data_IF_884526700960
#
_entry.id   IF_884526700960
#
_cell.length_a   1.000
_cell.length_b   1.000
_cell.length_c   1.000
_cell.angle_alpha   90.00
_cell.angle_beta   90.00
_cell.angle_gamma   90.00
#
_symmetry.space_group_name_H-M   'P 1'
#
loop_
_entity.id
_entity.type
_entity.pdbx_description
1 polymer ?
#
# COMPACT_ATOMS: atom_id res chain seq x y z
N UNK A 1 59.69 9.88 39.74
CA UNK A 1 58.72 10.76 38.45
C UNK A 1 57.83 9.34 38.16
N UNK A 2 56.68 9.38 38.60
CA UNK A 2 55.54 8.69 38.29
C UNK A 2 54.96 8.37 36.89
N UNK A 3 54.89 7.44 36.34
CA UNK A 3 54.54 7.14 34.91
C UNK A 3 53.00 7.11 34.95
N UNK A 4 52.50 7.84 34.79
CA UNK A 4 51.13 7.77 34.64
C UNK A 4 50.92 6.90 33.38
N UNK A 5 50.41 5.81 33.45
CA UNK A 5 49.56 5.19 32.72
C UNK A 5 48.17 5.18 32.05
N UNK A 6 47.71 6.52 31.02
CA UNK A 6 46.72 6.60 30.97
C UNK A 6 46.17 5.40 30.44
N UNK A 7 45.02 4.63 30.83
CA UNK A 7 44.39 3.61 30.15
C UNK A 7 43.36 4.22 29.23
N UNK A 8 43.59 4.48 27.79
CA UNK A 8 42.61 4.59 26.77
C UNK A 8 41.22 3.11 26.73
N UNK A 9 40.41 3.27 27.60
CA UNK A 9 39.34 2.49 27.05
C UNK A 9 39.20 3.07 25.82
N UNK A 10 39.46 2.26 24.93
CA UNK A 10 38.88 2.33 23.56
C UNK A 10 37.38 1.37 23.82
N UNK A 11 36.07 2.03 23.87
CA UNK A 11 34.90 1.96 23.81
C UNK A 11 34.83 1.83 22.14
N UNK A 12 35.14 1.03 21.63
CA UNK A 12 34.46 0.43 20.46
C UNK A 12 32.86 0.48 20.62
N UNK A 13 32.42 1.57 20.02
CA UNK A 13 31.15 1.22 20.63
C UNK A 13 30.86 0.75 18.82
N UNK A 14 30.45 -0.49 19.10
CA UNK A 14 29.57 -1.24 18.33
C UNK A 14 28.42 -0.80 17.91
N UNK A 15 28.33 0.14 17.04
CA UNK A 15 27.04 0.95 16.23
C UNK A 15 26.49 -0.54 15.84
N UNK A 16 25.16 -1.11 16.31
CA UNK A 16 24.69 -2.39 16.25
C UNK A 16 23.69 -1.52 15.32
N UNK A 17 24.04 -1.67 13.82
CA UNK A 17 23.05 -1.14 13.25
C UNK A 17 21.50 -1.99 13.63
N UNK A 18 21.05 -1.49 14.50
CA UNK A 18 19.17 -2.03 15.23
C UNK A 18 18.81 -2.49 13.46
N UNK A 19 18.99 -3.74 13.77
CA UNK A 19 17.94 -4.79 11.87
C UNK A 19 16.59 -4.80 12.58
N UNK A 20 15.81 -3.48 12.06
CA UNK A 20 14.52 -3.06 12.33
C UNK A 20 14.06 -4.62 11.75
N UNK A 21 12.22 -4.75 12.72
CA UNK A 21 11.89 -5.71 12.60
C UNK A 21 10.58 -5.69 12.61
N UNK A 22 9.75 -6.18 11.84
CA UNK A 22 8.23 -6.28 11.45
C UNK A 22 7.13 -7.74 12.01
N UNK A 23 5.74 -7.12 12.50
CA UNK A 23 4.87 -8.18 12.40
C UNK A 23 4.17 -8.29 11.06
N UNK A 24 4.30 -9.19 10.21
CA UNK A 24 3.46 -9.28 8.74
C UNK A 24 2.19 -9.85 9.12
N UNK A 25 1.32 -9.57 8.38
CA UNK A 25 0.22 -10.03 8.93
C UNK A 25 -0.78 -10.15 7.43
N UNK A 26 -0.67 -11.42 7.02
CA UNK A 26 -1.61 -11.54 5.37
C UNK A 26 -2.99 -11.58 5.03
N UNK A 27 -4.07 -10.75 4.76
CA UNK A 27 -5.29 -11.14 4.46
C UNK A 27 -5.82 -11.19 3.24
N UNK A 28 -6.89 -12.22 3.17
CA UNK A 28 -7.23 -12.28 1.71
C UNK A 28 -8.51 -11.44 1.66
N UNK A 29 -8.60 -9.93 0.45
CA UNK A 29 -9.24 -9.50 0.54
C UNK A 29 -10.00 -9.97 -0.29
N UNK A 30 -11.27 -10.03 -0.53
CA UNK A 30 -12.30 -10.82 -0.99
C UNK A 30 -13.24 -8.99 -1.27
N UNK A 31 -13.27 -8.59 -2.67
CA UNK A 31 -14.05 -7.60 -2.90
C UNK A 31 -15.24 -7.83 -4.57
N UNK A 32 -16.03 -7.08 -4.42
CA UNK A 32 -16.83 -6.84 -5.55
C UNK A 32 -16.29 -5.45 -6.12
N UNK A 33 -15.50 -5.62 -7.56
CA UNK A 33 -15.05 -4.29 -8.44
C UNK A 33 -16.25 -3.98 -9.17
N UNK A 34 -17.05 -4.30 -9.46
CA UNK A 34 -18.26 -3.97 -10.43
C UNK A 34 -19.61 -3.73 -9.66
N UNK A 35 -20.45 -2.60 -9.74
CA UNK A 35 -21.07 -2.33 -8.75
C UNK A 35 -22.28 -3.06 -9.43
N UNK A 36 -22.61 -3.37 -10.61
CA UNK A 36 -23.82 -4.05 -11.32
C UNK A 36 -23.62 -5.01 -11.28
N UNK A 37 -22.30 -6.06 -11.22
CA UNK A 37 -21.92 -7.40 -11.04
C UNK A 37 -21.99 -8.11 -9.67
N UNK A 38 -22.56 -9.60 -9.72
CA UNK A 38 -22.44 -10.40 -8.59
C UNK A 38 -20.64 -11.15 -8.58
N UNK A 39 -19.77 -10.80 -9.26
CA UNK A 39 -18.67 -11.57 -9.35
C UNK A 39 -17.52 -10.60 -8.24
N UNK A 40 -17.35 -11.61 -7.79
CA UNK A 40 -16.07 -11.52 -6.59
C UNK A 40 -14.73 -11.39 -6.88
N UNK A 41 -13.74 -10.83 -6.82
CA UNK A 41 -12.57 -10.81 -6.94
C UNK A 41 -11.79 -11.30 -5.71
N UNK A 42 -10.42 -11.88 -5.96
CA UNK A 42 -9.47 -12.20 -4.49
C UNK A 42 -8.04 -11.52 -4.84
N UNK A 43 -7.97 -10.72 -3.64
CA UNK A 43 -6.59 -10.58 -3.43
C UNK A 43 -5.88 -10.59 -2.05
N UNK A 44 -4.33 -11.47 -1.86
CA UNK A 44 -3.61 -10.74 -0.66
C UNK A 44 -3.46 -9.63 -0.89
N UNK A 45 -3.21 -9.23 0.55
CA UNK A 45 -3.00 -7.87 1.34
C UNK A 45 -1.86 -8.47 2.34
N UNK A 46 -0.80 -7.26 2.76
CA UNK A 46 -0.01 -7.59 3.66
C UNK A 46 -0.41 -6.54 4.48
N UNK A 47 0.02 -6.09 6.19
CA UNK A 47 -0.18 -5.45 6.81
C UNK A 47 1.04 -5.32 7.77
N UNK A 48 2.68 -4.96 7.65
CA UNK A 48 3.53 -5.12 7.88
C UNK A 48 3.55 -3.89 9.15
N UNK A 49 3.79 -4.36 10.47
CA UNK A 49 3.65 -3.86 11.59
C UNK A 49 5.29 -3.35 11.97
N UNK A 50 5.61 -2.35 11.92
CA UNK A 50 6.62 -2.19 13.02
C UNK A 50 6.90 -1.34 13.91
N UNK A 51 7.90 -0.80 14.60
CA UNK A 51 7.89 0.02 16.08
C UNK A 51 7.21 1.31 16.06
N UNK A 52 7.11 1.88 14.85
CA UNK A 52 7.04 3.25 14.60
C UNK A 52 5.40 3.57 13.90
N UNK A 53 5.53 3.00 12.42
CA UNK A 53 3.80 2.42 12.20
C UNK A 53 3.45 1.23 11.49
N UNK A 54 2.49 0.87 10.97
CA UNK A 54 2.02 0.31 10.05
C UNK A 54 1.84 0.53 8.47
N UNK A 55 2.27 -0.42 7.24
CA UNK A 55 2.31 0.00 5.99
C UNK A 55 0.85 -1.54 5.49
N UNK A 56 -0.18 -0.95 5.38
CA UNK A 56 -0.84 -1.92 4.36
C UNK A 56 -0.80 -1.81 2.56
N UNK A 57 -0.50 -2.81 1.99
CA UNK A 57 -0.39 -2.86 0.50
C UNK A 57 -0.74 -3.82 -0.28
N UNK A 58 -0.44 -4.35 -1.23
CA UNK A 58 -0.66 -5.45 -1.93
C UNK A 58 0.61 -6.75 -1.98
N UNK A 59 -0.04 -7.69 -1.71
CA UNK A 59 0.96 -8.78 -0.97
C UNK A 59 1.80 -8.84 -2.42
N UNK A 60 1.59 -8.82 -3.64
CA UNK A 60 2.26 -9.54 -4.66
C UNK A 60 4.02 -8.40 -4.62
N UNK A 61 3.65 -6.99 -4.40
CA UNK A 61 4.32 -6.24 -4.07
C UNK A 61 6.21 -6.46 -3.52
N UNK A 62 5.33 -7.37 -2.11
CA UNK A 62 6.65 -7.77 -1.20
C UNK A 62 7.08 -9.02 -1.39
N UNK A 63 6.22 -10.07 -1.98
CA UNK A 63 6.25 -11.52 -1.69
C UNK A 63 7.47 -12.06 -3.10
N UNK A 64 7.76 -10.94 -4.46
CA UNK A 64 8.34 -11.23 -5.42
C UNK A 64 9.34 -10.23 -5.25
N UNK A 65 9.76 -9.32 -3.77
CA UNK A 65 10.91 -8.77 -3.74
C UNK A 65 12.33 -9.23 -4.12
N UNK A 66 12.55 -10.20 -3.68
CA UNK A 66 13.71 -11.04 -3.33
C UNK A 66 14.17 -11.75 -5.02
N UNK A 67 12.75 -12.10 -6.04
CA UNK A 67 13.22 -12.58 -7.37
C UNK A 67 13.17 -11.11 -8.26
N UNK A 68 12.59 -10.17 -7.85
CA UNK A 68 12.93 -8.99 -9.00
C UNK A 68 14.47 -8.41 -8.20
N UNK A 69 14.99 -8.24 -7.27
CA UNK A 69 16.33 -8.21 -7.01
C UNK A 69 17.29 -8.69 -7.71
N UNK A 70 17.40 -10.28 -7.65
CA UNK A 70 17.52 -10.61 -8.72
C UNK A 70 18.00 -10.71 -10.06
N UNK A 71 16.81 -10.48 -10.58
CA UNK A 71 16.26 -10.18 -11.89
C UNK A 71 16.80 -8.99 -12.46
N UNK A 72 17.14 -7.93 -11.86
CA UNK A 72 17.30 -6.69 -11.91
C UNK A 72 19.10 -6.63 -11.54
N UNK A 73 19.48 -6.96 -10.64
CA UNK A 73 21.10 -7.23 -10.38
C UNK A 73 21.64 -8.44 -11.58
N UNK A 74 20.83 -9.25 -12.57
CA UNK A 74 21.04 -9.96 -13.61
C UNK A 74 21.11 -9.10 -15.09
N UNK A 75 20.15 -7.69 -14.57
CA UNK A 75 20.14 -7.29 -16.04
C UNK A 75 21.30 -6.21 -16.14
N UNK A 76 21.59 -5.41 -14.59
CA UNK A 76 22.60 -4.63 -14.31
C UNK A 76 23.93 -5.87 -14.96
N UNK A 77 24.08 -6.86 -14.78
CA UNK A 77 25.45 -7.51 -14.59
C UNK A 77 25.43 -7.57 -16.32
N UNK A 78 24.68 -7.85 -16.87
CA UNK A 78 24.73 -8.45 -18.58
C UNK A 78 24.81 -7.05 -19.28
N UNK A 79 24.43 -5.99 -18.90
CA UNK A 79 24.71 -4.45 -19.14
C UNK A 79 22.74 -4.26 -20.37
N UNK A 80 22.45 -4.88 -20.28
CA UNK A 80 20.73 -5.54 -20.76
C UNK A 80 19.73 -5.36 -20.50
N UNK A 81 18.93 -4.57 -20.59
CA UNK A 81 17.50 -4.83 -20.47
C UNK A 81 17.04 -5.83 -21.03
N UNK A 82 16.35 -6.69 -20.04
CA UNK A 82 15.31 -8.09 -20.64
C UNK A 82 14.05 -7.64 -20.59
N UNK A 83 12.85 -7.15 -21.97
CA UNK A 83 11.78 -6.64 -21.81
C UNK A 83 11.03 -7.62 -21.44
N UNK A 84 11.37 -9.49 -21.28
CA UNK A 84 10.44 -9.89 -21.44
C UNK A 84 10.29 -10.36 -19.88
N UNK A 85 11.56 -9.69 -18.36
CA UNK A 85 10.87 -10.29 -17.38
C UNK A 85 10.32 -10.00 -16.39
N UNK A 86 9.17 -9.04 -16.65
CA UNK A 86 8.00 -8.55 -16.20
C UNK A 86 6.47 -9.87 -16.56
N UNK A 87 6.96 -10.79 -17.63
CA UNK A 87 5.63 -11.69 -18.04
C UNK A 87 5.61 -13.01 -17.15
N UNK A 88 7.03 -12.98 -16.08
CA UNK A 88 7.16 -14.00 -15.13
C UNK A 88 6.54 -13.63 -13.64
N UNK A 89 6.59 -12.26 -13.65
CA UNK A 89 5.68 -11.29 -12.27
C UNK A 89 4.75 -11.46 -12.37
N UNK A 90 4.00 -11.49 -11.00
CA UNK A 90 2.50 -11.16 -10.65
C UNK A 90 2.30 -9.89 -10.57
N UNK A 91 1.35 -9.33 -11.45
CA UNK A 91 0.79 -7.52 -11.24
C UNK A 91 0.27 -7.90 -10.37
N UNK A 92 0.35 -6.36 -9.40
CA UNK A 92 -0.51 -5.73 -8.60
C UNK A 92 -1.70 -5.46 -9.42
N UNK A 93 -2.83 -5.36 -8.38
CA UNK A 93 -4.20 -5.03 -8.75
C UNK A 93 -4.69 -4.31 -8.18
N UNK A 94 -3.72 -3.65 -6.86
CA UNK A 94 -4.36 -2.96 -5.77
C UNK A 94 -2.62 -2.02 -5.30
N UNK A 95 -3.11 -1.10 -6.34
CA UNK A 95 -1.84 0.27 -6.56
C UNK A 95 -1.79 1.05 -5.38
N UNK A 96 -2.86 0.97 -4.57
CA UNK A 96 -2.38 2.18 -3.15
C UNK A 96 -1.75 1.42 -1.90
N UNK A 97 -0.66 2.23 -1.46
CA UNK A 97 -0.22 1.68 -0.08
C UNK A 97 -1.11 3.17 1.09
N UNK A 98 -1.21 1.87 2.56
CA UNK A 98 -1.53 3.06 3.56
C UNK A 98 -0.57 3.19 4.38
N UNK A 99 -0.31 3.93 5.12
CA UNK A 99 0.96 3.93 6.14
C UNK A 99 0.05 4.63 7.73
N UNK A 100 0.13 3.97 8.32
CA UNK A 100 -0.52 4.76 10.03
C UNK A 100 0.86 4.78 10.75
N UNK A 101 1.27 5.88 11.40
CA UNK A 101 2.01 6.29 12.02
C UNK A 101 1.65 6.15 13.51
N UNK A 102 2.80 5.53 14.31
CA UNK A 102 2.16 5.43 15.28
C UNK A 102 3.27 6.36 16.37
N UNK A 103 2.63 7.02 17.40
CA UNK A 103 1.40 6.67 18.06
C UNK A 103 0.06 7.35 17.73
N UNK A 104 -0.06 8.54 16.55
CA UNK A 104 -0.85 9.30 16.57
C UNK A 104 -1.87 8.75 15.69
N UNK A 105 -1.47 7.01 15.09
CA UNK A 105 -2.25 6.58 13.95
C UNK A 105 -3.10 7.54 13.12
N UNK A 106 -2.00 9.15 12.47
CA UNK A 106 -2.38 9.17 11.66
C UNK A 106 -2.05 8.59 9.97
N UNK A 107 -2.92 8.76 8.96
CA UNK A 107 -3.38 8.07 8.08
C UNK A 107 -2.75 8.79 6.66
N UNK A 108 -1.89 8.31 6.41
CA UNK A 108 -1.43 8.27 4.82
C UNK A 108 -1.70 7.83 3.74
N UNK A 109 -2.54 7.79 2.51
CA UNK A 109 -3.10 7.14 1.94
C UNK A 109 -2.01 7.62 0.48
N UNK A 110 -1.44 6.61 -0.44
CA UNK A 110 -0.04 6.67 -0.83
C UNK A 110 -0.46 6.15 -2.42
N UNK A 111 0.00 6.75 -3.69
CA UNK A 111 -0.34 6.24 -4.77
C UNK A 111 0.82 6.81 -5.99
N UNK A 112 1.30 5.82 -6.51
CA UNK A 112 2.69 5.59 -7.02
C UNK A 112 2.44 6.40 -8.43
N UNK A 113 2.91 7.62 -9.21
CA UNK A 113 2.45 8.33 -10.08
C UNK A 113 3.98 7.76 -11.53
N UNK A 114 3.53 7.32 -12.60
CA UNK A 114 4.54 7.11 -14.06
C UNK A 114 4.38 8.64 -14.48
N UNK A 115 5.71 9.72 -14.77
CA UNK A 115 5.46 10.27 -15.74
C UNK A 115 7.26 10.55 -15.96
N UNK A 116 7.21 10.86 -17.59
CA UNK A 116 8.41 10.95 -17.89
C UNK A 116 9.42 10.23 -17.69
N UNK A 117 9.35 8.59 -17.35
CA UNK A 117 9.79 7.86 -16.83
C UNK A 117 10.54 7.65 -15.43
N UNK A 118 10.18 8.77 -14.84
CA UNK A 118 10.09 8.88 -12.99
C UNK A 118 8.64 8.34 -12.45
N UNK A 119 8.82 7.29 -11.72
CA UNK A 119 8.51 7.32 -10.06
C UNK A 119 7.99 8.14 -9.41
N UNK A 120 6.80 8.95 -9.44
CA UNK A 120 6.49 10.00 -8.20
C UNK A 120 5.34 9.90 -7.38
N UNK A 121 5.65 9.39 -6.08
CA UNK A 121 4.40 9.12 -4.76
C UNK A 121 4.24 10.20 -4.75
N UNK A 122 2.92 10.65 -4.80
CA UNK A 122 1.85 11.59 -4.35
C UNK A 122 1.12 10.69 -3.01
N UNK A 123 0.88 12.14 -2.31
CA UNK A 123 -0.48 11.49 -0.67
C UNK A 123 -1.02 12.11 -0.07
N UNK A 124 -2.23 11.85 0.21
CA UNK A 124 -2.56 12.92 1.18
C UNK A 124 -2.87 12.17 2.51
N UNK A 125 -3.09 13.07 3.74
CA UNK A 125 -2.90 12.22 5.13
C UNK A 125 -4.34 12.87 5.78
N UNK A 126 -4.71 11.75 6.43
CA UNK A 126 -5.92 12.05 7.24
C UNK A 126 -6.15 11.90 8.62
N UNK A 127 -6.33 12.33 9.77
CA UNK A 127 -6.38 12.08 11.01
C UNK A 127 -7.82 11.03 11.67
N UNK A 128 -8.23 10.38 10.71
CA UNK A 128 -9.46 9.28 10.91
C UNK A 128 -9.27 8.98 11.95
N UNK A 129 -10.71 8.74 12.58
CA UNK A 129 -11.25 8.20 13.85
C UNK A 129 -12.38 7.30 14.11
N UNK A 130 -12.55 6.37 14.42
CA UNK A 130 -13.21 5.38 14.60
C UNK A 130 -14.21 5.41 15.85
N UNK A 131 -15.56 5.19 15.38
CA UNK A 131 -16.47 5.39 16.45
C UNK A 131 -17.07 3.78 16.49
N UNK A 132 -16.00 2.88 17.18
CA UNK A 132 -16.63 1.35 17.20
C UNK A 132 -17.36 1.33 18.63
N UNK A 133 -18.16 0.32 18.01
CA UNK A 133 -19.54 0.00 19.05
C UNK A 133 -18.95 -1.86 19.28
N UNK A 134 -17.99 -1.71 20.44
CA UNK A 134 -17.81 -3.34 20.84
C UNK A 134 -19.26 -4.34 21.30
N UNK A 135 -19.20 -5.00 20.69
CA UNK A 135 -20.68 -5.92 21.35
C UNK A 135 -20.01 -7.35 21.58
N UNK A 136 -20.76 -7.90 22.98
CA UNK A 136 -20.57 -9.35 23.24
C UNK A 136 -20.30 -9.81 22.81
N UNK A 137 -21.17 -10.49 21.37
CA UNK A 137 -20.02 -11.54 20.47
C UNK A 137 -19.23 -11.70 20.63
N UNK A 138 -18.79 -13.14 20.95
CA UNK A 138 -17.50 -13.64 20.95
C UNK A 138 -17.25 -14.61 19.73
N UNK A 139 -16.73 -15.02 19.11
CA UNK A 139 -16.28 -16.45 17.40
C UNK A 139 -14.90 -16.60 17.85
N UNK A 140 -14.45 -17.80 16.97
CA UNK A 140 -13.27 -17.99 16.58
C UNK A 140 -12.99 -17.74 15.03
N UNK A 141 -12.32 -16.99 14.93
CA UNK A 141 -11.99 -16.38 13.28
C UNK A 141 -10.45 -17.09 12.67
N UNK A 142 -10.35 -18.63 12.34
CA UNK A 142 -9.24 -18.93 12.49
C UNK A 142 -8.71 -19.65 13.36
N UNK A 143 -7.23 -19.34 14.17
CA UNK A 143 -6.98 -19.92 15.89
C UNK A 143 -7.24 -18.54 16.37
N UNK A 144 -7.83 -17.55 16.02
CA UNK A 144 -8.19 -16.76 17.47
C UNK A 144 -9.46 -16.45 17.95
N UNK A 145 -9.28 -16.11 18.86
CA UNK A 145 -10.84 -15.76 19.60
C UNK A 145 -10.84 -14.30 19.62
N UNK A 146 -11.81 -14.13 19.06
CA UNK A 146 -12.23 -12.36 18.29
C UNK A 146 -13.53 -11.98 19.14
N UNK A 147 -13.85 -10.98 19.30
CA UNK A 147 -15.09 -9.92 19.63
C UNK A 147 -15.36 -9.13 18.59
N UNK A 148 -16.63 -8.88 18.43
CA UNK A 148 -16.99 -8.64 17.42
C UNK A 148 -17.24 -7.20 17.84
N UNK A 149 -17.06 -6.30 16.85
CA UNK A 149 -17.34 -4.62 17.28
C UNK A 149 -17.77 -4.01 15.51
N UNK A 150 -18.81 -2.80 15.98
CA UNK A 150 -19.17 -1.83 14.35
C UNK A 150 -19.08 -0.62 14.21
N UNK A 151 -18.67 0.01 13.01
CA UNK A 151 -18.90 1.12 12.99
C UNK A 151 -19.23 1.72 11.75
N UNK A 152 -19.33 3.14 11.02
CA UNK A 152 -19.33 3.34 9.96
C UNK A 152 -18.07 4.37 9.09
N UNK A 153 -18.25 3.92 8.12
CA UNK A 153 -16.79 4.85 7.34
C UNK A 153 -17.11 4.64 5.64
N UNK A 154 -16.51 5.47 5.19
CA UNK A 154 -16.55 5.78 4.00
C UNK A 154 -17.79 5.06 3.21
N UNK A 155 -18.77 6.00 3.72
CA UNK A 155 -20.27 5.49 3.77
C UNK A 155 -21.17 4.34 3.42
N UNK A 156 -20.21 3.46 4.09
CA UNK A 156 -20.21 1.79 4.56
C UNK A 156 -20.55 1.41 5.75
N UNK A 157 -21.36 0.75 6.56
CA UNK A 157 -21.28 -0.13 7.44
C UNK A 157 -20.25 -1.09 7.24
N UNK A 158 -19.58 -1.73 8.66
CA UNK A 158 -18.68 -2.31 9.07
C UNK A 158 -18.50 -3.28 9.91
N UNK A 159 -18.66 -4.28 10.27
CA UNK A 159 -18.51 -5.74 11.10
C UNK A 159 -17.32 -5.82 11.37
N UNK A 160 -16.67 -6.00 12.62
CA UNK A 160 -15.14 -6.29 12.94
C UNK A 160 -15.15 -7.25 13.71
N UNK A 161 -14.21 -7.96 13.21
CA UNK A 161 -13.90 -9.13 14.48
C UNK A 161 -12.30 -8.91 15.05
N UNK A 162 -12.01 -8.43 16.04
CA UNK A 162 -10.67 -8.17 17.33
C UNK A 162 -10.19 -9.49 17.83
N UNK A 163 -9.00 -9.29 17.67
CA UNK A 163 -8.20 -10.30 18.83
C UNK A 163 -7.48 -9.91 19.95
N UNK A 164 -7.57 -10.18 21.08
CA UNK A 164 -6.79 -9.66 22.33
C UNK A 164 -5.25 -10.51 22.17
N UNK A 165 -5.57 -11.48 21.44
CA UNK A 165 -4.06 -12.65 21.59
C UNK A 165 -3.08 -11.84 20.74
N UNK A 166 -3.33 -11.05 19.29
CA UNK A 166 -2.64 -9.99 19.36
C UNK A 166 -2.80 -8.66 19.35
N UNK A 167 -1.98 -8.11 20.30
CA UNK A 167 -2.44 -7.12 21.04
C UNK A 167 -1.91 -5.72 19.92
N UNK A 168 -1.95 -5.79 19.05
CA UNK A 168 -2.19 -4.90 18.04
C UNK A 168 -3.32 -4.15 17.34
N UNK A 169 -3.15 -2.71 17.92
CA UNK A 169 -4.88 -2.28 17.56
C UNK A 169 -4.47 -1.64 16.26
N UNK A 170 -4.70 -2.37 15.38
CA UNK A 170 -4.40 -2.28 13.79
C UNK A 170 -5.55 -2.78 12.93
N UNK A 171 -5.03 -3.20 12.10
CA UNK A 171 -6.04 -3.65 10.80
C UNK A 171 -5.89 -3.34 9.26
N UNK A 172 -6.53 -4.26 8.51
CA UNK A 172 -6.11 -4.04 6.89
C UNK A 172 -6.29 -2.77 6.55
N UNK A 173 -6.22 -2.27 5.44
CA UNK A 173 -6.98 -1.06 5.01
C UNK A 173 -6.31 0.09 5.70
N UNK A 174 -7.50 1.16 6.13
CA UNK A 174 -7.29 1.98 7.33
C UNK A 174 -8.19 1.85 8.59
N UNK A 175 -8.55 1.01 8.27
CA UNK A 175 -8.90 0.06 10.10
C UNK A 175 -8.36 0.23 10.77
N UNK A 176 -8.35 0.73 12.22
CA UNK A 176 -7.54 0.53 13.48
C UNK A 176 -8.51 0.66 14.88
N UNK A 177 -8.01 0.82 16.18
CA UNK A 177 -8.34 1.50 17.18
C UNK A 177 -9.18 0.21 18.00
N UNK A 178 -8.94 -0.70 17.67
CA UNK A 178 -9.86 -1.77 18.31
C UNK A 178 -9.09 -2.34 19.32
N UNK A 179 -8.95 -3.24 20.70
CA UNK A 179 -8.38 -3.39 21.79
C UNK A 179 -7.75 -5.05 21.22
N UNK A 180 -7.03 -4.61 20.16
CA UNK A 180 -6.39 -6.12 19.37
C UNK A 180 -6.67 -6.27 18.19
N UNK A 181 -5.92 -6.87 17.00
CA UNK A 181 -5.97 -6.80 15.46
C UNK A 181 -6.90 -7.30 15.44
N UNK A 182 -7.50 -6.54 14.54
CA UNK A 182 -8.68 -6.85 13.12
C UNK A 182 -8.31 -8.06 12.26
N UNK A 183 -8.61 -9.38 12.97
CA UNK A 183 -8.36 -10.73 12.07
C UNK A 183 -9.62 -10.78 11.11
N UNK A 184 -10.96 -10.12 11.10
CA UNK A 184 -11.49 -10.00 10.34
C UNK A 184 -12.27 -8.93 10.10
N UNK A 185 -12.70 -8.10 8.42
CA UNK A 185 -13.55 -7.11 8.88
C UNK A 185 -14.24 -7.24 7.36
N UNK A 186 -15.59 -6.45 7.49
CA UNK A 186 -16.09 -6.66 6.16
C UNK A 186 -17.69 -5.94 6.15
N UNK A 187 -17.96 -5.48 5.15
CA UNK A 187 -19.04 -4.43 4.87
C UNK A 187 -20.43 -4.94 4.98
N UNK A 188 -21.55 -4.47 5.24
CA UNK A 188 -23.23 -4.76 5.16
C UNK A 188 -23.44 -5.06 4.40
N UNK A 189 -23.04 -5.10 2.97
CA UNK A 189 -23.09 -5.80 1.76
C UNK A 189 -22.01 -6.93 1.16
N UNK A 190 -21.10 -7.18 1.86
CA UNK A 190 -20.41 -8.09 1.58
C UNK A 190 -19.65 -7.76 0.04
N UNK A 191 -19.95 -6.37 0.25
CA UNK A 191 -18.57 -5.89 -1.38
C UNK A 191 -17.42 -6.04 -1.08
N UNK A 192 -17.07 -6.47 0.20
CA UNK A 192 -15.90 -6.18 0.64
C UNK A 192 -15.63 -6.94 2.19
N UNK A 193 -14.40 -7.99 2.15
CA UNK A 193 -14.20 -8.49 3.32
C UNK A 193 -12.77 -8.89 3.62
N UNK A 194 -11.99 -8.66 4.45
CA UNK A 194 -11.01 -8.90 4.88
C UNK A 194 -10.94 -10.46 5.73
N UNK A 195 -9.82 -11.34 5.83
CA UNK A 195 -9.63 -11.95 6.64
C UNK A 195 -7.99 -12.63 6.63
N UNK A 196 -7.93 -12.67 8.28
CA UNK A 196 -6.39 -12.62 8.11
C UNK A 196 -6.34 -14.23 7.99
N UNK A 197 -5.44 -14.59 7.13
CA UNK A 197 -4.77 -16.09 6.33
C UNK A 197 -3.60 -16.28 7.44
N UNK A 198 -2.75 -15.63 7.50
CA UNK A 198 -1.37 -15.74 8.18
C UNK A 198 -0.45 -14.48 9.30
N UNK A 199 0.33 -14.99 9.73
CA UNK A 199 1.24 -14.20 10.59
C UNK A 199 2.48 -14.69 10.61
N UNK A 200 3.70 -13.40 10.59
CA UNK A 200 5.01 -14.03 10.64
C UNK A 200 5.45 -12.88 10.87
N UNK A 201 6.99 -13.56 12.00
CA UNK A 201 7.90 -12.32 12.41
C UNK A 201 8.60 -12.26 11.17
N UNK A 202 8.84 -10.45 10.50
CA UNK A 202 10.13 -10.38 9.58
C UNK A 202 11.27 -10.19 10.37
N UNK A 203 12.86 -10.85 10.52
CA UNK A 203 13.82 -10.17 10.66
C UNK A 203 14.27 -9.28 8.82
N UNK A 204 15.38 -8.23 9.26
CA UNK A 204 15.93 -7.52 8.66
C UNK A 204 14.58 -6.53 7.38
N UNK A 205 13.90 -6.03 8.49
CA UNK A 205 12.88 -5.64 8.09
C UNK A 205 12.98 -3.89 6.75
N UNK A 206 12.46 -4.00 5.72
CA UNK A 206 12.68 -2.40 4.98
C UNK A 206 10.85 -1.83 4.74
N UNK A 207 10.84 -1.07 5.32
CA UNK A 207 9.78 -0.43 4.52
C UNK A 207 9.83 -0.28 2.82
N UNK A 208 10.75 -0.08 2.23
CA UNK A 208 10.60 0.07 1.07
C UNK A 208 11.58 -1.38 0.31
N UNK A 209 10.77 -1.60 -1.03
CA UNK A 209 10.91 -2.86 -1.69
C UNK A 209 12.01 -2.25 -2.22
N UNK A 210 12.65 -3.38 -3.04
CA UNK A 210 13.99 -3.39 -4.00
C UNK A 210 13.50 -2.20 -4.65
N UNK A 211 12.32 -2.45 -5.69
CA UNK A 211 11.80 -1.58 -6.87
C UNK A 211 12.12 -0.28 -6.27
N UNK A 212 11.55 0.17 -4.99
CA UNK A 212 11.11 1.75 -4.46
C UNK A 212 12.80 1.98 -4.19
N UNK A 213 13.52 1.34 -3.80
CA UNK A 213 15.14 1.44 -3.51
C UNK A 213 15.98 1.75 -4.74
N UNK A 214 15.47 1.22 -6.40
CA UNK A 214 16.23 0.99 -7.06
C UNK A 214 15.41 2.18 -8.04
N UNK A 215 14.42 1.92 -8.27
CA UNK A 215 13.87 3.32 -9.68
C UNK A 215 13.20 4.43 -8.52
N UNK A 216 13.24 4.70 -7.16
CA UNK A 216 12.29 5.91 -6.64
C UNK A 216 13.38 6.19 -5.40
N UNK A 217 14.82 6.15 -5.48
CA UNK A 217 16.24 5.69 -4.20
C UNK A 217 15.67 7.25 -3.77
N UNK A 218 15.79 8.28 -4.54
CA UNK A 218 15.72 10.27 -3.42
C UNK A 218 14.21 10.82 -3.56
N UNK A 219 13.10 9.30 -3.80
CA UNK A 219 11.51 9.83 -4.14
C UNK A 219 11.13 10.98 -3.09
N UNK A 220 10.97 11.52 -3.20
CA UNK A 220 9.96 12.28 -2.18
C UNK A 220 8.64 12.23 -2.33
N UNK A 221 8.01 12.19 -1.00
CA UNK A 221 6.39 11.95 -1.59
C UNK A 221 5.92 13.03 -1.02
N UNK A 222 4.85 13.76 -2.68
CA UNK A 222 4.41 14.95 -2.31
C UNK A 222 2.97 14.62 -1.90
N UNK A 223 2.73 15.60 -0.53
CA UNK A 223 1.81 15.64 0.13
C UNK A 223 0.73 16.83 -0.65
N UNK A 224 -0.45 16.32 -0.34
CA UNK A 224 -1.60 16.96 -1.18
C UNK A 224 -2.84 17.04 -0.34
N UNK A 225 -3.40 17.97 -0.59
CA UNK A 225 -4.95 18.51 -0.05
C UNK A 225 -5.19 16.81 -0.63
N UNK A 226 -6.74 16.37 0.23
CA UNK A 226 -7.36 15.09 -0.48
C UNK A 226 -7.78 15.57 -1.90
N UNK A 227 -8.59 16.78 -2.14
CA UNK A 227 -9.00 17.33 -3.16
C UNK A 227 -8.24 17.60 -4.15
N UNK A 228 -6.83 18.00 -3.78
CA UNK A 228 -5.61 17.89 -5.11
C UNK A 228 -5.38 16.66 -5.77
N UNK A 229 -5.13 15.84 -4.78
CA UNK A 229 -4.61 14.10 -4.93
C UNK A 229 -5.78 13.66 -5.64
N UNK A 230 -7.13 13.76 -5.07
CA UNK A 230 -8.17 13.61 -6.55
C UNK A 230 -7.92 13.82 -7.32
N UNK A 231 -8.12 15.13 -7.77
CA UNK A 231 -8.16 15.54 -9.21
C UNK A 231 -7.03 15.11 -9.88
N UNK A 232 -5.72 15.16 -9.03
CA UNK A 232 -4.57 14.55 -9.32
C UNK A 232 -4.59 13.15 -10.02
N UNK A 233 -4.67 11.90 -9.49
CA UNK A 233 -4.54 11.08 -9.23
C UNK A 233 -5.99 10.61 -10.26
N UNK A 234 -7.06 11.43 -10.37
CA UNK A 234 -8.38 10.88 -11.25
C UNK A 234 -7.68 11.29 -13.12
N UNK A 235 -7.07 12.45 -12.83
CA UNK A 235 -6.55 12.74 -14.40
C UNK A 235 -5.71 11.91 -14.91
N UNK A 236 -4.91 11.51 -14.05
CA UNK A 236 -3.73 10.34 -14.29
C UNK A 236 -4.33 8.74 -15.08
N UNK A 237 -5.11 8.84 -14.12
CA UNK A 237 -5.98 7.34 -14.30
C UNK A 237 -6.85 7.27 -15.99
N UNK A 238 -7.00 8.71 -16.87
CA UNK A 238 -7.52 8.82 -17.47
C UNK A 238 -6.24 8.46 -19.08
N UNK A 239 -5.18 8.75 -18.22
CA UNK A 239 -4.17 8.72 -19.48
C UNK A 239 -2.96 8.95 -18.61
N UNK A 240 -2.49 7.37 -18.31
CA UNK A 240 -0.86 7.26 -17.28
C UNK A 240 0.08 7.18 -18.18
N UNK A 241 0.32 7.62 -19.53
CA UNK A 241 1.07 7.72 -20.39
C UNK A 241 1.30 8.89 -21.23
N UNK A 242 0.40 10.29 -20.92
CA UNK A 242 0.09 11.59 -21.46
C UNK A 242 1.09 12.05 -21.63
N UNK A 243 1.75 11.74 -20.35
CA UNK A 243 3.44 12.68 -20.48
C UNK A 243 4.32 12.21 -21.68
N UNK A 244 4.48 10.71 -21.61
CA UNK A 244 5.01 10.56 -23.45
C UNK A 244 4.61 10.63 -24.02
N UNK A 245 3.56 11.10 -24.39
CA UNK A 245 3.14 10.50 -25.76
C UNK A 245 3.73 11.34 -26.72
N UNK A 246 3.85 12.99 -26.61
CA UNK A 246 4.85 13.50 -27.45
C UNK A 246 6.02 13.04 -27.97
N UNK A 247 6.77 12.33 -27.27
CA UNK A 247 7.78 11.65 -27.27
C UNK A 247 7.93 10.02 -28.12
N UNK A 248 6.94 9.81 -28.61
CA UNK A 248 6.23 8.25 -28.81
C UNK A 248 6.00 8.51 -30.73
N UNK A 249 6.74 9.32 -31.42
CA UNK A 249 6.54 9.56 -32.56
C UNK A 249 6.21 7.94 -33.20
N UNK A 250 5.73 8.04 -34.73
CA UNK A 250 5.64 6.89 -35.17
C UNK A 250 7.18 6.18 -35.70
N UNK A 251 7.77 6.99 -36.25
CA UNK A 251 8.97 6.15 -36.43
C UNK A 251 9.80 5.70 -34.56
N UNK A 252 9.47 6.31 -33.68
CA UNK A 252 10.18 5.63 -31.99
C UNK A 252 9.58 4.50 -32.05
N UNK A 253 7.32 4.74 -31.97
CA UNK A 253 7.05 3.54 -31.95
C UNK A 253 7.23 2.35 -32.60
N UNK A 254 7.62 2.48 -34.09
CA UNK A 254 7.96 1.10 -34.70
C UNK A 254 10.15 0.59 -34.42
N UNK A 255 10.23 0.57 -33.52
CA UNK A 255 11.58 1.17 -33.05
C UNK A 255 11.34 -0.75 -32.28
N UNK A 256 12.42 -1.56 -32.47
CA UNK A 256 12.77 -2.61 -31.46
C UNK A 256 13.01 -2.30 -30.33
N UNK A 257 13.08 -3.19 -29.40
CA UNK A 257 13.30 -3.18 -27.99
C UNK A 257 14.81 -3.62 -28.11
N UNK A 258 16.06 -3.17 -27.75
CA UNK A 258 17.20 -4.29 -27.99
C UNK A 258 16.58 -5.88 -26.90
N UNK A 259 16.70 -6.40 -27.61
CA UNK A 259 17.01 -7.83 -26.94
C UNK A 259 15.11 -8.26 -27.11
N UNK A 260 14.61 -7.72 -27.93
CA UNK A 260 13.26 -8.09 -27.88
C UNK A 260 12.97 -8.40 -29.37
N UNK A 261 11.81 -9.19 -29.83
CA UNK A 261 10.99 -8.80 -30.74
C UNK A 261 9.91 -7.80 -30.75
N UNK A 262 9.66 -7.42 -29.59
CA UNK A 262 8.57 -6.07 -29.16
C UNK A 262 9.14 -4.80 -30.08
N UNK A 263 8.19 -3.92 -30.43
CA UNK A 263 8.37 -2.88 -31.17
C UNK A 263 8.04 -1.99 -29.39
N UNK A 264 8.84 -0.81 -28.97
CA UNK A 264 8.20 0.53 -28.39
C UNK A 264 6.75 0.02 -28.11
N UNK A 265 5.86 0.54 -29.12
CA UNK A 265 4.98 0.66 -29.57
C UNK A 265 4.11 -0.51 -28.86
N UNK A 266 4.88 -1.84 -28.99
CA UNK A 266 4.12 -2.69 -28.43
C UNK A 266 4.09 -2.87 -26.56
N UNK A 267 5.13 -2.42 -26.37
CA UNK A 267 5.49 -2.29 -24.82
C UNK A 267 4.14 -1.15 -24.48
N UNK A 268 4.14 -0.12 -25.28
CA UNK A 268 3.39 1.24 -24.25
C UNK A 268 1.56 0.37 -25.06
N UNK A 269 1.48 -0.19 -25.82
CA UNK A 269 0.37 -0.60 -25.50
C UNK A 269 -0.36 -1.82 -24.77
N UNK A 270 0.76 -2.37 -24.02
CA UNK A 270 0.96 -3.67 -23.39
C UNK A 270 0.39 -2.74 -22.01
N UNK A 271 1.41 -1.68 -21.77
CA UNK A 271 1.37 -0.85 -20.50
C UNK A 271 0.35 -0.01 -20.26
N UNK A 272 -0.16 0.45 -21.17
CA UNK A 272 -1.76 1.36 -21.30
C UNK A 272 -3.09 0.33 -20.77
N UNK A 273 -2.78 -1.22 -21.60
CA UNK A 273 -3.85 -2.15 -20.48
C UNK A 273 -3.10 -2.30 -19.12
N UNK A 274 -2.39 -2.74 -19.34
CA UNK A 274 -1.46 -2.86 -17.67
C UNK A 274 -2.44 -1.73 -16.75
N UNK A 275 -1.82 -0.30 -17.09
CA UNK A 275 -2.20 0.47 -16.16
C UNK A 275 -3.96 0.85 -16.28
N UNK A 276 -4.42 0.84 -17.19
CA UNK A 276 -6.04 0.51 -17.51
C UNK A 276 -6.35 -0.10 -16.40
N UNK A 277 -5.94 -1.42 -16.49
CA UNK A 277 -6.81 -2.86 -15.83
C UNK A 277 -6.38 -2.31 -14.11
N UNK A 278 -4.99 -1.88 -13.71
CA UNK A 278 -5.00 -1.96 -12.46
C UNK A 278 -5.80 -0.85 -11.39
N UNK A 279 -5.80 0.82 -12.47
CA UNK A 279 -6.36 1.83 -11.91
C UNK A 279 -8.04 1.70 -12.28
N UNK A 280 -8.93 1.45 -13.87
CA UNK A 280 -10.20 1.64 -14.07
C UNK A 280 -10.87 -0.14 -14.13
N UNK A 281 -10.24 -1.25 -13.49
CA UNK A 281 -10.85 -2.34 -13.12
C UNK A 281 -12.06 -2.00 -11.63
N UNK A 282 -12.20 -1.29 -10.76
CA UNK A 282 -13.32 -0.81 -10.04
C UNK A 282 -13.88 0.13 -9.89
N UNK A 283 -15.03 0.22 -9.93
CA UNK A 283 -16.34 0.93 -9.84
C UNK A 283 -16.95 1.35 -8.52
N UNK A 284 -16.82 0.26 -7.61
CA UNK A 284 -17.57 -0.14 -6.60
C UNK A 284 -16.31 0.48 -5.40
N UNK A 285 -16.16 1.33 -5.42
CA UNK A 285 -15.19 2.07 -4.13
C UNK A 285 -15.23 1.55 -2.83
N UNK A 286 -14.47 1.29 -1.90
CA UNK A 286 -13.96 0.88 -0.19
C UNK A 286 -14.66 2.12 0.20
N UNK A 287 -14.86 3.42 0.13
CA UNK A 287 -15.38 4.87 0.66
C UNK A 287 -16.28 5.30 -0.82
N UNK A 288 -17.84 5.22 -0.19
CA UNK A 288 -17.86 5.27 -1.51
C UNK A 288 -18.83 6.88 -1.59
N UNK A 289 -18.60 7.39 -0.27
CA UNK A 289 -18.99 8.93 0.13
C UNK A 289 -17.46 9.37 0.48
N UNK A 290 -17.26 10.45 -0.99
CA UNK A 290 -15.98 11.41 -0.44
C UNK A 290 -16.34 12.20 0.53
N UNK A 291 -15.23 11.82 1.38
CA UNK A 291 -15.64 13.15 2.28
C UNK A 291 -15.45 14.22 2.32
N UNK A 292 -16.72 15.13 1.55
CA UNK A 292 -16.55 16.43 2.26
C UNK A 292 -17.83 17.08 3.17
N UNK A 293 -17.35 16.62 4.30
CA UNK A 293 -18.04 17.06 5.78
C UNK A 293 -17.20 18.37 6.15
N UNK A 294 -17.93 19.45 5.37
CA UNK A 294 -16.89 20.85 5.96
C UNK A 294 -18.26 20.68 6.98
N UNK A 295 -17.89 20.85 8.14
CA UNK A 295 -18.70 21.43 9.57
C UNK A 295 -18.88 22.95 9.44
N UNK A 296 -19.93 23.50 8.67
CA UNK A 296 -20.28 24.64 9.37
C UNK A 296 -21.35 24.57 10.27
N UNK A 297 -20.74 25.06 11.50
CA UNK A 297 -21.36 25.55 12.79
C UNK A 297 -22.54 26.36 12.27
N UNK A 298 -23.31 26.26 12.42
CA UNK A 298 -24.80 26.84 13.08
C UNK A 298 -24.76 27.71 13.46
N UNK A 299 -24.32 28.22 13.82
CA UNK A 299 -24.02 30.19 14.99
C UNK A 299 -25.62 30.17 14.48
N UNK A 300 -26.40 30.09 15.35
CA UNK A 300 -27.88 30.62 16.28
C UNK A 300 -27.21 32.36 16.51
N UNK A 301 -27.35 33.43 15.84
CA UNK A 301 -28.05 34.53 16.15
C UNK A 301 -29.39 34.67 16.36
N UNK A 302 -29.30 34.72 17.89
CA UNK A 302 -30.51 35.02 18.89
C UNK A 302 -30.49 36.26 19.03
N UNK A 303 -31.59 37.61 18.79
CA UNK A 303 -31.90 38.69 18.62
C UNK A 303 -31.67 39.89 17.58
#
# INVERSE_FOLDING_TARGET
MKKLTLLFVLTFGVMVMAQETANRFIYEMTYKPKKDSTKLEKELMVLDISKSKSIYQDYTNVSQDSIMKDAVEKMKRAGAFNPDFSKNMKKAKISYRVNKSYPSMKIQYVEVLMSMGKFTPIAYSEDLKFNWKVLPDKTKIGEYNAQKATTEFGGRKWTAWFSTDLPFQDGPYKFYGLPGLIVKIEDEAKDYSWVLQANKKVSDYNEKTYMEQTFMPNATVAELSKEKFDKTFNEYKKDPFGSMRQYLTPEVMKQKIPGSEKTIGDMMKEGERDMNRLYNSVDNPIEVKSTVQMGKGSQEVVK
#
